data_IF_545089284069
#
_entry.id   IF_545089284069
#
_cell.length_a   1.000
_cell.length_b   1.000
_cell.length_c   1.000
_cell.angle_alpha   90.00
_cell.angle_beta   90.00
_cell.angle_gamma   90.00
#
_symmetry.space_group_name_H-M   'P 1'
#
loop_
_entity.id
_entity.type
_entity.pdbx_description
1 polymer ?
#
# COMPACT_ATOMS: atom_id res chain seq x y z
N UNK A 1 -13.30 0.23 13.35
CA UNK A 1 -13.94 -0.98 13.01
C UNK A 1 -13.91 -2.09 11.92
N UNK A 2 -13.84 -1.42 11.19
CA UNK A 2 -13.59 -2.01 9.82
C UNK A 2 -12.49 -3.10 9.48
N UNK A 3 -10.77 -2.57 10.20
CA UNK A 3 -9.80 -3.03 10.44
C UNK A 3 -10.28 -4.61 11.03
N UNK A 4 -11.25 -4.65 12.19
CA UNK A 4 -11.21 -5.95 13.23
C UNK A 4 -11.47 -7.13 12.33
N UNK A 5 -12.43 -7.16 11.25
CA UNK A 5 -12.77 -8.16 10.67
C UNK A 5 -11.93 -8.55 9.63
N UNK A 6 -11.31 -8.08 8.99
CA UNK A 6 -9.95 -8.14 8.21
C UNK A 6 -8.85 -8.85 8.36
N UNK A 7 -8.34 -8.31 9.44
CA UNK A 7 -7.34 -8.93 10.39
C UNK A 7 -7.26 -10.34 10.22
N UNK A 8 -8.76 -10.81 10.27
CA UNK A 8 -8.55 -12.90 10.81
C UNK A 8 -8.85 -13.34 9.68
N UNK A 9 -8.74 -12.50 7.89
CA UNK A 9 -9.19 -12.88 6.92
C UNK A 9 -7.56 -13.24 6.16
N UNK A 10 -6.45 -12.34 6.36
CA UNK A 10 -5.65 -12.48 5.84
C UNK A 10 -4.19 -12.84 6.53
N UNK A 11 -3.27 -13.60 5.84
CA UNK A 11 -2.12 -14.64 5.90
C UNK A 11 -1.47 -13.87 6.62
N UNK A 12 -1.25 -12.47 7.19
CA UNK A 12 -0.01 -11.48 7.58
C UNK A 12 -0.42 -10.73 9.05
N UNK A 13 0.86 -10.57 9.69
CA UNK A 13 0.23 -10.39 10.79
C UNK A 13 0.04 -8.59 10.95
N UNK A 14 -1.17 -8.47 11.29
CA UNK A 14 -1.30 -6.77 11.28
C UNK A 14 -1.21 -6.08 12.41
N UNK A 15 -0.62 -5.32 13.22
CA UNK A 15 -0.64 -4.68 14.67
C UNK A 15 -1.03 -3.26 14.41
N UNK A 16 -1.17 -3.23 15.53
CA UNK A 16 -1.98 -1.31 15.80
C UNK A 16 -0.24 -0.62 15.96
N UNK A 17 -0.13 0.28 15.45
CA UNK A 17 0.87 1.25 15.35
C UNK A 17 0.35 2.92 16.24
N UNK A 18 1.50 3.57 16.46
CA UNK A 18 1.10 5.10 16.44
C UNK A 18 0.28 5.44 16.27
N UNK A 19 -0.46 6.36 16.72
CA UNK A 19 -2.25 6.57 16.61
C UNK A 19 -2.95 6.18 15.89
N UNK A 20 -3.05 4.88 16.55
CA UNK A 20 -4.15 3.68 16.18
C UNK A 20 -4.14 3.20 14.69
N UNK A 21 -3.33 3.56 14.01
CA UNK A 21 -3.07 2.99 12.20
C UNK A 21 -3.03 1.63 12.55
N UNK A 22 -3.35 1.06 11.41
CA UNK A 22 -3.22 -0.29 10.87
C UNK A 22 -1.61 -0.52 10.30
N UNK A 23 -0.79 -1.60 10.88
CA UNK A 23 0.78 -1.52 10.49
C UNK A 23 0.67 -3.10 10.21
N UNK A 24 0.95 -3.47 9.20
CA UNK A 24 2.03 -5.18 8.51
C UNK A 24 2.84 -5.31 9.03
N UNK A 25 3.05 -6.36 9.63
CA UNK A 25 4.70 -6.18 10.62
C UNK A 25 5.18 -7.75 9.52
N UNK A 26 6.64 -7.05 9.07
CA UNK A 26 7.20 -8.11 7.85
C UNK A 26 8.42 -8.55 8.52
N UNK A 27 8.82 -9.83 8.89
CA UNK A 27 9.95 -9.82 9.90
C UNK A 27 9.91 -9.34 10.79
N UNK A 28 10.73 -8.17 10.93
CA UNK A 28 11.20 -7.42 12.18
C UNK A 28 10.97 -6.00 11.98
N UNK A 29 10.35 -5.41 10.94
CA UNK A 29 9.74 -3.95 10.47
C UNK A 29 8.51 -3.73 10.46
N UNK A 30 8.23 -3.00 10.69
CA UNK A 30 6.30 -2.25 10.66
C UNK A 30 6.64 -1.66 9.49
N UNK A 31 5.34 -2.05 8.59
CA UNK A 31 5.31 -1.46 6.98
C UNK A 31 3.85 -0.53 7.28
N UNK A 32 3.68 0.58 6.83
CA UNK A 32 2.17 0.80 6.71
C UNK A 32 1.71 0.63 5.58
N UNK A 33 0.38 0.24 5.01
CA UNK A 33 -0.02 0.11 3.76
C UNK A 33 -0.10 1.14 2.85
N UNK A 34 0.07 2.54 2.90
CA UNK A 34 1.28 3.09 1.72
C UNK A 34 2.45 3.22 1.52
N UNK A 35 3.41 2.69 2.68
CA UNK A 35 4.53 2.31 2.26
C UNK A 35 4.53 1.08 1.42
N UNK A 36 3.79 -0.07 1.59
CA UNK A 36 3.59 -1.29 0.66
C UNK A 36 3.35 -0.89 -0.45
N UNK A 37 1.76 0.06 -0.84
CA UNK A 37 1.18 0.35 -2.21
C UNK A 37 2.64 0.93 -2.54
N UNK A 38 3.49 1.94 -1.75
CA UNK A 38 4.41 2.73 -2.79
C UNK A 38 5.11 1.61 -3.54
N UNK A 39 5.55 0.79 -2.79
CA UNK A 39 6.47 -0.33 -3.09
C UNK A 39 6.06 -0.87 -4.69
N UNK A 40 4.72 -1.18 -4.77
CA UNK A 40 4.22 -1.76 -5.86
C UNK A 40 4.41 -1.06 -6.94
N UNK A 41 4.19 0.43 -6.70
CA UNK A 41 3.85 1.57 -7.57
C UNK A 41 5.19 2.21 -8.14
N UNK A 42 6.00 1.59 -7.14
CA UNK A 42 7.85 2.05 -7.48
C UNK A 42 8.42 1.06 -8.51
N UNK A 43 7.92 -0.45 -8.71
CA UNK A 43 7.72 -1.78 -9.08
C UNK A 43 7.74 -1.43 -10.43
N UNK A 44 5.86 -1.33 -10.42
CA UNK A 44 5.59 -0.51 -11.62
C UNK A 44 5.86 0.33 -12.27
N UNK A 45 6.51 1.91 -11.99
CA UNK A 45 7.27 2.94 -12.40
C UNK A 45 8.86 1.97 -12.92
N UNK A 46 9.50 1.35 -12.58
CA UNK A 46 10.96 0.68 -12.90
C UNK A 46 10.38 -0.23 -14.50
N UNK A 47 9.09 -0.73 -14.18
CA UNK A 47 8.99 -1.12 -15.27
C UNK A 47 8.41 -0.94 -16.80
N UNK A 48 7.74 0.48 -16.42
CA UNK A 48 7.32 1.33 -17.27
C UNK A 48 8.94 2.41 -17.83
N UNK A 49 9.63 2.29 -16.86
CA UNK A 49 11.20 3.21 -17.18
C UNK A 49 11.69 2.17 -18.33
N UNK A 50 11.98 1.01 -17.32
CA UNK A 50 12.81 -0.33 -18.36
C UNK A 50 11.93 -0.63 -19.81
N UNK A 51 10.76 -0.46 -19.98
CA UNK A 51 10.17 -0.40 -21.56
C UNK A 51 10.03 0.46 -21.84
N UNK A 52 10.34 1.96 -22.02
CA UNK A 52 10.17 3.09 -22.14
C UNK A 52 11.91 3.39 -22.86
N UNK A 53 12.44 2.97 -22.01
CA UNK A 53 13.84 3.76 -21.95
C UNK A 53 14.18 5.01 -21.32
N UNK A 54 13.23 5.82 -20.85
CA UNK A 54 13.43 6.70 -20.06
C UNK A 54 12.71 7.01 -18.97
N UNK A 55 12.86 7.81 -17.71
CA UNK A 55 12.44 8.00 -16.75
C UNK A 55 11.09 8.77 -16.27
N UNK A 56 9.91 8.11 -15.63
CA UNK A 56 8.70 8.15 -15.84
C UNK A 56 8.37 9.15 -14.78
N UNK A 57 8.13 10.47 -14.74
CA UNK A 57 7.81 10.85 -13.52
C UNK A 57 6.13 11.26 -12.98
N UNK A 58 5.13 11.00 -14.38
CA UNK A 58 3.51 11.29 -13.74
C UNK A 58 3.34 10.05 -14.29
N UNK A 59 1.86 9.13 -12.94
CA UNK A 59 0.96 8.64 -13.30
C UNK A 59 -0.25 8.10 -12.63
N UNK A 60 -0.85 8.10 -13.71
CA UNK A 60 -2.88 7.96 -13.45
C UNK A 60 -3.17 6.43 -12.82
N UNK A 61 -3.60 6.91 -11.49
CA UNK A 61 -3.56 5.59 -10.38
C UNK A 61 -5.04 5.75 -10.43
N UNK A 62 -5.67 4.43 -10.56
CA UNK A 62 -6.92 3.96 -10.88
C UNK A 62 -7.53 3.35 -9.31
N UNK A 63 -8.37 4.34 -8.68
CA UNK A 63 -9.19 4.15 -7.36
C UNK A 63 -10.79 3.19 -7.26
N UNK A 64 -10.83 2.91 -6.25
CA UNK A 64 -12.45 2.26 -6.56
C UNK A 64 -13.49 3.58 -6.29
N UNK A 65 -14.53 3.50 -6.86
CA UNK A 65 -15.41 4.59 -6.45
C UNK A 65 -16.11 4.48 -5.57
N UNK A 66 -15.71 3.94 -4.41
CA UNK A 66 -16.52 3.61 -3.11
C UNK A 66 -15.25 4.02 -1.91
N UNK A 67 -14.55 4.51 -2.47
CA UNK A 67 -13.16 4.79 -1.52
C UNK A 67 -13.16 6.16 -0.61
N UNK A 68 -13.40 6.75 0.50
CA UNK A 68 -13.62 7.79 1.37
C UNK A 68 -12.10 8.70 1.23
N UNK A 69 -12.62 9.76 1.47
CA UNK A 69 -11.55 11.08 1.21
C UNK A 69 -9.98 10.75 1.75
N UNK A 70 -10.09 9.72 2.97
CA UNK A 70 -8.81 9.30 4.01
C UNK A 70 -8.13 8.14 3.21
N UNK A 71 -8.56 7.85 2.00
CA UNK A 71 -8.54 6.19 1.20
C UNK A 71 -7.70 6.81 -0.03
N UNK A 72 -8.36 7.93 -0.62
CA UNK A 72 -8.33 8.55 -1.97
C UNK A 72 -6.89 8.68 -1.99
#
# INVERSE_FOLDING_TARGET
DECSKEIGRVPYEVVKGDNNTPRVKIGDRHYTPQEISAMILQKMKKTAEDYLGSSVSEAVITVQAYFNDAQR
#
